data_IF_246544246348
#
_entry.id   IF_246544246348
#
_cell.length_a   1.000
_cell.length_b   1.000
_cell.length_c   1.000
_cell.angle_alpha   90.00
_cell.angle_beta   90.00
_cell.angle_gamma   90.00
#
_symmetry.space_group_name_H-M   'P 1'
#
loop_
_entity.id
_entity.type
_entity.pdbx_description
1 polymer ?
#
# COMPACT_ATOMS: atom_id res chain seq x y z
N UNK A 1 -11.15 -6.66 -14.86
CA UNK A 1 -10.59 -6.36 -13.30
C UNK A 1 -10.57 -5.25 -12.49
N UNK A 2 -9.86 -4.22 -12.81
CA UNK A 2 -9.44 -2.91 -12.08
C UNK A 2 -11.13 -2.45 -11.42
N UNK A 3 -12.07 -2.28 -12.23
CA UNK A 3 -13.48 -1.36 -11.64
C UNK A 3 -13.61 -2.44 -10.59
N UNK A 4 -13.80 -4.27 -10.58
CA UNK A 4 -14.46 -4.47 -10.06
C UNK A 4 -13.87 -4.33 -8.07
N UNK A 5 -12.16 -4.91 -8.59
CA UNK A 5 -11.41 -4.76 -7.71
C UNK A 5 -10.91 -3.13 -6.74
N UNK A 6 -11.03 -2.10 -7.69
CA UNK A 6 -10.22 -0.56 -7.43
C UNK A 6 -11.83 0.04 -6.77
N UNK A 7 -12.77 -0.33 -7.36
CA UNK A 7 -13.84 0.85 -7.26
C UNK A 7 -15.21 -0.07 -6.93
N UNK A 8 -16.03 -0.71 -7.04
CA UNK A 8 -16.82 -1.51 -6.86
C UNK A 8 -16.48 -2.52 -5.72
N UNK A 9 -15.60 -2.93 -5.55
CA UNK A 9 -15.46 -3.77 -4.11
C UNK A 9 -15.04 -2.88 -3.09
N UNK A 10 -14.52 -1.63 -2.92
CA UNK A 10 -14.48 -1.47 -2.16
C UNK A 10 -15.75 -0.41 -1.43
N UNK A 11 -16.28 -0.21 -2.56
CA UNK A 11 -17.56 0.37 -1.95
C UNK A 11 -18.70 -0.72 -1.41
N UNK A 12 -18.58 -2.07 -2.21
CA UNK A 12 -19.42 -2.96 -1.32
C UNK A 12 -18.90 -3.63 0.14
N UNK A 13 -17.56 -3.30 0.38
CA UNK A 13 -16.65 -3.57 1.39
C UNK A 13 -17.35 -2.83 2.62
N UNK A 14 -17.40 -1.11 2.32
CA UNK A 14 -17.49 0.03 3.28
C UNK A 14 -18.16 -0.12 4.18
N UNK A 15 -19.73 -1.04 3.78
CA UNK A 15 -21.09 -1.13 4.56
C UNK A 15 -20.81 -2.37 5.32
N UNK A 16 -20.44 -3.36 5.14
CA UNK A 16 -19.99 -4.16 6.06
C UNK A 16 -18.81 -3.61 7.05
N UNK A 17 -18.00 -2.45 7.08
CA UNK A 17 -17.14 -2.40 8.12
C UNK A 17 -18.20 -0.78 8.82
N UNK A 18 -19.09 -0.33 8.48
CA UNK A 18 -19.49 1.25 8.75
C UNK A 18 -20.78 0.57 9.51
N UNK A 19 -21.73 -0.04 8.55
CA UNK A 19 -23.28 -0.35 8.81
C UNK A 19 -22.92 -1.97 8.75
N UNK A 20 -23.67 -2.28 8.06
CA UNK A 20 -24.09 -3.93 7.58
C UNK A 20 -23.90 -4.61 6.26
N UNK A 21 -23.16 -5.24 6.23
CA UNK A 21 -23.09 -6.20 4.38
C UNK A 21 -24.20 -5.99 4.11
N UNK A 22 -25.57 -6.67 4.74
CA UNK A 22 -26.69 -6.81 3.84
C UNK A 22 -27.34 -5.59 3.47
N UNK A 23 -26.64 -4.77 3.34
CA UNK A 23 -26.60 -3.24 2.35
C UNK A 23 -26.19 -3.74 1.17
N UNK A 24 -24.93 -4.22 0.94
CA UNK A 24 -24.56 -4.54 -0.15
C UNK A 24 -24.94 -5.75 -1.18
N UNK A 25 -25.54 -6.66 -0.29
CA UNK A 25 -26.07 -7.93 -0.93
C UNK A 25 -27.47 -7.21 -1.47
N UNK A 26 -28.45 -6.79 -0.51
CA UNK A 26 -29.28 -6.67 -0.80
C UNK A 26 -29.86 -5.44 -2.26
N UNK A 27 -28.86 -4.46 -2.16
CA UNK A 27 -28.41 -3.71 -3.27
C UNK A 27 -28.20 -5.16 -4.66
N UNK A 28 -27.30 -5.83 -4.68
CA UNK A 28 -27.11 -6.77 -5.63
C UNK A 28 -28.44 -7.71 -5.97
N UNK A 29 -29.12 -7.77 -5.06
CA UNK A 29 -30.50 -8.84 -5.03
C UNK A 29 -31.88 -7.92 -5.64
N UNK A 30 -31.80 -6.76 -6.04
CA UNK A 30 -32.54 -5.84 -5.54
C UNK A 30 -33.00 -6.21 -7.29
N UNK A 31 -34.24 -6.06 -7.65
CA UNK A 31 -34.87 -6.07 -9.20
C UNK A 31 -35.53 -4.31 -9.54
N UNK A 32 -35.72 -3.73 -8.65
CA UNK A 32 -36.39 -2.85 -8.92
C UNK A 32 -34.37 -1.18 -8.68
N UNK A 33 -34.69 -0.91 -10.42
CA UNK A 33 -33.69 0.22 -10.40
C UNK A 33 -33.54 1.11 -9.37
N UNK A 34 -34.53 1.94 -9.27
CA UNK A 34 -34.56 3.09 -8.16
C UNK A 34 -33.90 2.63 -7.16
N UNK A 35 -34.23 1.55 -6.22
CA UNK A 35 -34.02 0.83 -5.14
C UNK A 35 -32.65 0.54 -5.25
N UNK A 36 -32.17 0.26 -6.43
CA UNK A 36 -30.37 -0.84 -6.23
C UNK A 36 -29.97 1.11 -6.61
N UNK A 37 -30.24 1.83 -7.64
CA UNK A 37 -29.65 3.21 -7.50
C UNK A 37 -29.57 3.89 -6.23
N UNK A 38 -30.26 4.00 -5.52
CA UNK A 38 -30.19 4.38 -3.88
C UNK A 38 -29.26 3.96 -2.75
N UNK A 39 -29.61 2.31 -2.59
CA UNK A 39 -28.58 1.64 -2.11
C UNK A 39 -27.12 1.96 -2.62
N UNK A 40 -26.59 2.00 -4.07
CA UNK A 40 -25.92 1.97 -4.49
C UNK A 40 -24.42 3.58 -4.23
N UNK A 41 -25.60 4.41 -3.95
CA UNK A 41 -25.42 5.96 -3.91
C UNK A 41 -24.86 5.92 -2.51
N UNK A 42 -25.76 5.18 -1.67
CA UNK A 42 -25.07 4.95 -0.26
C UNK A 42 -24.00 4.27 0.02
N UNK A 43 -23.38 2.96 -0.20
CA UNK A 43 -22.70 2.57 -0.39
C UNK A 43 -21.28 3.15 -1.23
N UNK A 44 -21.49 4.60 -1.82
CA UNK A 44 -20.64 5.10 -2.51
C UNK A 44 -20.39 6.28 -1.57
N UNK A 45 -21.20 6.32 -0.93
CA UNK A 45 -20.70 7.71 0.44
C UNK A 45 -20.46 6.91 1.50
N UNK A 46 -20.97 5.52 2.20
CA UNK A 46 -19.94 5.07 3.24
C UNK A 46 -18.00 4.53 2.51
N UNK A 47 -18.33 4.62 1.24
CA UNK A 47 -17.05 4.42 1.07
C UNK A 47 -16.20 5.73 1.11
N UNK A 48 -16.61 6.87 1.05
CA UNK A 48 -16.10 8.05 0.76
C UNK A 48 -15.87 8.25 2.13
N UNK A 49 -16.86 8.05 3.11
CA UNK A 49 -16.31 8.18 4.74
C UNK A 49 -15.52 7.37 5.73
N UNK A 50 -15.59 5.81 4.91
CA UNK A 50 -14.71 5.06 5.08
C UNK A 50 -12.76 5.55 5.10
N UNK A 51 -12.86 5.82 3.40
CA UNK A 51 -11.71 6.89 3.22
C UNK A 51 -11.32 8.09 3.85
N UNK A 52 -11.69 8.76 4.18
CA UNK A 52 -11.66 10.12 4.94
C UNK A 52 -11.47 9.21 6.35
N UNK A 53 -12.11 8.45 7.44
CA UNK A 53 -11.53 8.31 8.77
C UNK A 53 -10.51 7.14 8.62
N UNK A 54 -9.76 6.78 7.48
CA UNK A 54 -8.66 6.03 7.36
C UNK A 54 -7.32 6.82 7.49
N UNK A 55 -8.07 7.88 6.69
CA UNK A 55 -6.64 8.68 6.26
C UNK A 55 -6.47 9.46 7.72
N UNK A 56 -7.69 10.15 8.37
CA UNK A 56 -7.51 10.99 9.95
C UNK A 56 -6.60 9.38 10.79
N UNK A 57 -6.87 8.44 10.75
CA UNK A 57 -6.33 7.42 11.35
C UNK A 57 -4.77 6.78 11.28
N UNK A 58 -4.68 6.90 9.38
CA UNK A 58 -2.92 6.77 9.05
C UNK A 58 -2.20 7.89 10.09
N UNK A 59 -3.03 9.05 9.47
CA UNK A 59 -2.08 10.48 10.11
C UNK A 59 -1.74 10.67 11.34
N UNK A 60 -2.98 10.50 12.24
CA UNK A 60 -2.79 10.11 13.93
C UNK A 60 -1.83 8.86 14.45
N UNK A 61 -1.53 7.80 13.47
CA UNK A 61 -0.93 7.12 14.15
C UNK A 61 0.49 7.01 13.73
N UNK A 62 0.91 7.69 12.18
CA UNK A 62 2.12 8.33 12.00
C UNK A 62 3.02 9.14 12.73
N UNK A 63 1.96 10.74 13.40
CA UNK A 63 2.52 11.38 14.04
C UNK A 63 3.10 10.64 15.30
N UNK A 64 2.07 9.50 15.67
CA UNK A 64 2.56 8.86 16.97
C UNK A 64 3.95 8.45 16.63
N UNK A 65 3.96 7.45 15.43
CA UNK A 65 4.87 6.65 15.24
C UNK A 65 6.71 7.59 15.26
N UNK A 66 6.48 8.85 14.60
CA UNK A 66 7.73 9.72 14.36
C UNK A 66 7.46 10.83 15.52
N UNK A 67 6.96 10.61 16.75
CA UNK A 67 7.36 11.23 18.32
C UNK A 67 7.68 10.48 19.01
N UNK A 68 6.91 9.22 18.99
CA UNK A 68 7.11 8.23 20.22
C UNK A 68 7.97 6.88 19.79
N UNK A 69 7.33 6.56 18.42
CA UNK A 69 7.83 5.25 18.20
C UNK A 69 8.78 4.80 17.29
N UNK A 70 9.73 5.96 16.78
CA UNK A 70 10.25 5.79 15.41
C UNK A 70 11.27 4.61 15.39
N UNK A 71 12.46 4.39 16.88
CA UNK A 71 12.87 3.86 17.08
C UNK A 71 12.32 1.78 17.72
N UNK A 72 11.00 2.03 17.64
CA UNK A 72 10.47 0.18 17.62
C UNK A 72 10.72 -0.40 16.44
N UNK A 73 10.42 -1.57 16.84
CA UNK A 73 11.09 -2.81 15.88
C UNK A 73 9.72 -3.16 14.96
N UNK A 74 8.67 -3.41 16.07
CA UNK A 74 7.54 -3.72 16.03
C UNK A 74 6.20 -2.37 16.49
N UNK A 75 5.74 -2.02 15.90
CA UNK A 75 5.06 -0.85 15.45
C UNK A 75 3.84 -1.21 16.56
N UNK A 76 2.92 -0.53 17.63
CA UNK A 76 2.40 -1.09 18.21
C UNK A 76 1.66 0.30 18.80
N UNK A 77 0.49 0.82 18.08
CA UNK A 77 -0.08 1.96 17.80
C UNK A 77 -2.12 2.06 18.41
N UNK A 78 -1.64 3.05 19.60
CA UNK A 78 -3.28 3.16 20.12
C UNK A 78 -4.07 3.84 19.56
N UNK A 79 -5.54 3.99 18.61
CA UNK A 79 -5.69 5.17 18.36
C UNK A 79 -7.47 4.72 19.09
N UNK A 80 -7.88 5.87 20.18
CA UNK A 80 -8.91 5.85 21.22
C UNK A 80 -10.16 6.40 19.84
N UNK A 81 -10.02 6.92 19.44
CA UNK A 81 -11.18 7.75 18.22
C UNK A 81 -11.28 6.93 16.76
N UNK A 82 -10.24 6.03 16.71
CA UNK A 82 -10.43 5.16 15.45
C UNK A 82 -11.26 3.66 15.33
N UNK A 83 -12.37 3.62 14.48
CA UNK A 83 -13.10 2.86 14.28
C UNK A 83 -12.16 1.21 14.45
N UNK A 84 -13.19 0.05 15.46
CA UNK A 84 -12.34 -1.17 15.17
C UNK A 84 -12.24 -1.89 13.70
N UNK A 85 -13.11 -1.72 12.73
CA UNK A 85 -13.13 -2.04 11.67
C UNK A 85 -12.16 -1.48 10.59
N UNK A 86 -11.15 -0.41 11.06
CA UNK A 86 -10.66 0.27 9.97
C UNK A 86 -9.00 -0.05 10.24
N UNK A 87 -8.94 -0.79 12.22
CA UNK A 87 -7.74 -0.92 12.35
C UNK A 87 -6.73 -1.50 11.75
N UNK A 88 -7.09 -2.76 10.92
CA UNK A 88 -6.34 -3.39 10.21
C UNK A 88 -6.05 -2.67 8.33
N UNK A 89 -6.96 -1.64 8.28
CA UNK A 89 -6.20 -0.66 7.05
C UNK A 89 -5.67 0.14 7.59
N UNK A 90 -5.35 0.65 8.53
CA UNK A 90 -4.33 1.63 9.22
C UNK A 90 -3.37 0.81 9.25
N UNK A 91 -3.26 -0.59 10.40
CA UNK A 91 -2.16 -1.04 10.37
C UNK A 91 -1.22 -1.69 8.90
N UNK A 92 -1.80 -2.06 7.59
CA UNK A 92 -1.43 -2.25 6.94
C UNK A 92 -0.64 -1.16 5.54
N UNK A 93 -1.38 0.50 6.41
CA UNK A 93 -0.94 1.52 5.92
C UNK A 93 0.48 1.83 6.62
N UNK A 94 0.50 1.76 7.36
CA UNK A 94 1.82 1.99 8.48
C UNK A 94 2.93 0.93 8.32
N UNK A 95 2.59 -0.54 7.94
CA UNK A 95 3.53 -1.18 7.49
C UNK A 95 3.94 -0.47 6.18
N UNK A 96 3.05 -0.43 5.12
CA UNK A 96 3.79 -0.31 4.03
C UNK A 96 4.67 1.42 3.64
N UNK A 97 4.39 2.33 4.55
CA UNK A 97 5.17 3.37 5.16
C UNK A 97 6.29 3.44 5.89
N UNK A 98 6.50 1.90 6.76
CA UNK A 98 7.71 1.88 7.49
C UNK A 98 8.47 1.08 7.09
N UNK A 99 7.45 0.39 6.57
CA UNK A 99 8.67 -1.62 6.31
C UNK A 99 8.72 -2.29 8.02
N UNK A 100 7.78 -1.97 8.48
CA UNK A 100 7.58 -2.59 9.96
C UNK A 100 6.65 -3.24 10.14
N UNK A 101 6.22 -4.80 11.04
CA UNK A 101 5.49 -5.16 11.72
C UNK A 101 4.13 -4.14 12.43
N UNK A 102 3.30 -4.09 12.11
CA UNK A 102 2.55 -2.71 12.60
C UNK A 102 0.81 -3.34 13.11
N UNK A 103 0.79 -3.25 14.39
CA UNK A 103 -0.04 -3.63 15.05
C UNK A 103 -1.22 -2.19 15.83
N UNK A 104 -2.01 -2.19 15.27
CA UNK A 104 -3.27 -1.22 15.35
C UNK A 104 -4.49 -1.17 16.47
N UNK A 105 -4.25 -0.70 17.15
CA UNK A 105 -5.23 -0.57 18.77
C UNK A 105 -6.25 0.00 18.93
N UNK A 106 -7.23 -0.29 19.17
CA UNK A 106 -8.78 0.64 19.31
C UNK A 106 -9.60 0.20 20.19
N UNK A 107 -10.47 1.19 20.86
CA UNK A 107 -11.42 0.55 21.72
C UNK A 107 -12.35 -0.42 21.64
N UNK A 108 -12.96 -1.25 22.14
CA UNK A 108 -13.72 -2.21 22.31
C UNK A 108 -14.77 -2.12 23.39
N UNK A 109 -16.20 -2.93 23.47
CA UNK A 109 -17.24 -2.73 24.40
C UNK A 109 -16.36 -3.24 25.38
N UNK A 110 -15.61 -4.51 25.49
CA UNK A 110 -15.24 -5.15 26.68
C UNK A 110 -13.64 -5.05 26.97
N UNK A 111 -12.86 -4.57 26.29
CA UNK A 111 -11.30 -4.84 26.11
C UNK A 111 -10.62 -4.21 24.73
N UNK A 112 -9.81 -3.78 24.55
CA UNK A 112 -9.07 -2.90 23.34
C UNK A 112 -8.93 -4.02 22.54
N UNK A 113 -9.22 -3.77 21.23
CA UNK A 113 -8.99 -5.14 20.22
C UNK A 113 -8.19 -4.28 19.28
N UNK A 114 -7.20 -5.33 18.79
CA UNK A 114 -6.20 -4.93 17.59
C UNK A 114 -5.81 -5.49 16.71
N UNK A 115 -5.82 -5.09 15.26
CA UNK A 115 -5.39 -5.83 14.04
C UNK A 115 -4.21 -5.36 13.77
N UNK A 116 -3.17 -7.07 13.34
CA UNK A 116 -1.68 -6.84 13.37
C UNK A 116 -1.74 -7.17 11.35
N UNK A 117 -0.38 -6.14 10.94
CA UNK A 117 0.21 -6.53 9.90
C UNK A 117 1.19 -6.57 9.92
N UNK A 118 2.12 -7.56 9.24
CA UNK A 118 3.65 -8.02 9.48
C UNK A 118 4.11 -8.28 7.77
N UNK A 119 5.59 -8.12 8.04
CA UNK A 119 6.58 -8.20 6.73
C UNK A 119 7.09 -10.01 7.11
N UNK A 120 8.04 -10.11 5.98
CA UNK A 120 8.43 -11.40 5.73
C UNK A 120 8.99 -12.05 6.62
N UNK A 121 9.85 -11.05 7.24
CA UNK A 121 10.88 -11.40 8.69
C UNK A 121 10.55 -11.33 10.05
N UNK A 122 8.79 -11.16 10.15
CA UNK A 122 8.18 -11.59 11.60
C UNK A 122 7.36 -12.49 11.57
N UNK A 123 7.14 -13.21 12.17
CA UNK A 123 5.84 -14.13 12.05
C UNK A 123 4.87 -13.54 13.59
N UNK A 124 3.83 -12.80 12.93
CA UNK A 124 3.13 -12.15 13.75
C UNK A 124 2.09 -13.06 14.59
N UNK A 125 1.38 -13.86 14.19
CA UNK A 125 0.59 -15.04 15.19
C UNK A 125 1.71 -15.58 16.20
N UNK A 126 2.84 -16.25 15.85
CA UNK A 126 3.78 -16.37 16.72
C UNK A 126 3.99 -15.57 17.88
N UNK A 127 4.56 -14.34 17.28
CA UNK A 127 4.64 -13.45 18.68
C UNK A 127 4.11 -13.49 19.19
N UNK A 128 2.63 -13.02 19.07
CA UNK A 128 0.81 -13.59 19.46
C UNK A 128 0.98 -14.41 20.97
N UNK A 129 1.49 -15.64 20.21
CA UNK A 129 1.58 -16.89 20.85
C UNK A 129 2.53 -16.79 22.17
N UNK A 130 3.85 -16.14 21.82
CA UNK A 130 4.97 -16.04 22.92
C UNK A 130 4.40 -14.51 24.15
N UNK A 131 3.60 -13.94 23.59
CA UNK A 131 2.63 -13.11 24.18
C UNK A 131 1.44 -13.58 24.71
N UNK A 132 1.06 -14.29 25.15
CA UNK A 132 -0.42 -14.68 25.21
C UNK A 132 -0.59 -14.66 26.53
N UNK A 133 0.03 -14.22 27.79
CA UNK A 133 -0.35 -14.07 28.52
C UNK A 133 -0.66 -12.28 29.10
N UNK A 134 -0.31 -11.56 28.25
CA UNK A 134 -0.94 -10.13 28.11
C UNK A 134 -2.39 -10.37 27.29
N UNK A 135 -2.84 -11.36 26.78
CA UNK A 135 -4.01 -11.22 25.78
C UNK A 135 -5.00 -11.90 26.26
N UNK A 136 -6.07 -11.46 26.18
CA UNK A 136 -7.47 -12.50 26.24
C UNK A 136 -7.66 -12.96 24.75
N UNK A 137 -7.56 -12.53 24.08
CA UNK A 137 -8.23 -13.40 22.88
C UNK A 137 -7.15 -12.93 21.42
N UNK A 138 -6.74 -13.98 20.90
CA UNK A 138 -5.86 -13.79 19.77
C UNK A 138 -6.32 -14.75 18.23
N UNK A 139 -5.57 -14.30 17.34
CA UNK A 139 -5.78 -15.15 15.85
C UNK A 139 -5.39 -14.80 14.53
N UNK A 140 -4.72 -15.74 14.03
CA UNK A 140 -4.44 -15.35 12.49
C UNK A 140 -3.39 -15.87 12.12
N UNK A 141 -2.36 -15.52 11.15
CA UNK A 141 -1.76 -16.13 10.41
C UNK A 141 0.12 -15.36 10.67
N UNK A 142 0.96 -15.57 9.77
CA UNK A 142 2.53 -15.02 9.67
C UNK A 142 2.22 -13.53 9.48
N UNK A 143 1.68 -13.14 8.40
CA UNK A 143 1.08 -11.67 7.82
C UNK A 143 0.24 -11.22 8.64
N UNK A 144 -0.88 -11.72 9.24
CA UNK A 144 -1.80 -10.69 9.72
C UNK A 144 -2.78 -11.70 11.20
N UNK A 145 -2.97 -10.40 12.16
CA UNK A 145 -3.49 -11.30 13.22
C UNK A 145 -4.20 -9.99 13.60
N UNK A 146 -5.52 -10.47 14.50
CA UNK A 146 -6.15 -10.08 15.66
C UNK A 146 -6.17 -10.40 16.71
N UNK A 147 -6.18 -9.23 17.63
CA UNK A 147 -6.44 -9.72 19.34
C UNK A 147 -7.18 -8.73 19.69
N UNK A 148 -7.00 -9.68 21.34
CA UNK A 148 -7.80 -8.54 22.17
C UNK A 148 -6.94 -8.11 23.49
N UNK A 149 -6.70 -7.33 24.50
CA UNK A 149 -6.03 -7.27 25.53
C UNK A 149 -6.56 -6.02 26.71
N UNK A 150 -6.36 -5.90 27.93
CA UNK A 150 -6.86 -4.85 28.77
C UNK A 150 -5.50 -3.75 28.31
N UNK A 151 -6.51 -2.69 28.70
CA UNK A 151 -6.22 -1.32 28.36
C UNK A 151 -4.17 -1.28 29.14
N UNK A 152 -4.67 -1.67 30.06
CA UNK A 152 -3.22 -1.69 31.16
C UNK A 152 -2.28 -2.51 30.78
N UNK A 153 -2.38 -3.50 29.96
CA UNK A 153 -1.23 -4.29 29.17
C UNK A 153 -0.55 -4.17 27.96
N UNK A 154 -1.26 -2.89 27.54
CA UNK A 154 -0.42 -2.24 26.03
C UNK A 154 0.94 -1.83 26.16
N UNK A 155 1.20 -1.22 27.12
CA UNK A 155 2.48 -0.67 26.91
C UNK A 155 3.57 -2.27 27.33
N UNK A 156 3.10 -3.12 28.38
CA UNK A 156 4.15 -4.41 28.26
C UNK A 156 4.21 -5.54 27.36
N UNK A 157 2.75 -5.24 26.23
CA UNK A 157 2.60 -5.60 25.29
C UNK A 157 3.74 -5.70 23.93
N UNK A 158 3.80 -4.36 23.92
CA UNK A 158 4.62 -3.66 22.66
C UNK A 158 5.82 -3.48 23.45
N UNK A 159 6.47 -3.51 24.51
CA UNK A 159 7.68 -4.22 25.31
C UNK A 159 8.01 -5.37 24.47
N UNK A 160 7.18 -6.31 24.75
CA UNK A 160 7.31 -7.59 24.59
C UNK A 160 7.47 -8.05 22.99
N UNK A 161 6.90 -7.59 22.00
CA UNK A 161 7.15 -7.69 20.97
C UNK A 161 8.32 -6.86 20.43
N UNK A 162 8.81 -5.94 20.69
CA UNK A 162 9.77 -5.74 20.59
C UNK A 162 11.35 -5.91 20.66
N UNK A 163 11.11 -6.34 22.30
CA UNK A 163 12.72 -7.08 22.81
C UNK A 163 12.17 -8.77 21.65
N UNK A 164 11.28 -9.40 21.30
CA UNK A 164 11.27 -10.77 20.81
C UNK A 164 11.89 -9.98 19.32
N UNK A 165 11.46 -9.01 18.42
CA UNK A 165 11.86 -8.25 17.46
C UNK A 165 12.85 -8.73 17.25
N UNK A 166 14.30 -7.70 18.38
CA UNK A 166 15.34 -7.68 18.66
C UNK A 166 15.97 -9.07 18.59
N UNK A 167 15.58 -9.87 19.02
CA UNK A 167 16.12 -11.13 19.12
C UNK A 167 15.93 -12.23 17.75
N UNK A 168 15.31 -12.16 16.95
CA UNK A 168 14.68 -12.85 16.07
C UNK A 168 14.94 -12.04 14.41
N UNK A 169 14.62 -10.50 14.28
CA UNK A 169 15.03 -10.14 13.48
C UNK A 169 16.59 -8.91 13.21
N UNK A 170 16.71 -9.19 11.80
CA UNK A 170 17.99 -7.50 11.56
C UNK A 170 17.74 -6.93 11.08
N UNK A 171 18.49 -5.39 10.87
CA UNK A 171 18.04 -4.68 9.93
C UNK A 171 17.67 -4.71 8.51
N UNK A 172 18.29 -5.75 8.23
CA UNK A 172 18.14 -6.02 6.74
C UNK A 172 16.72 -6.66 6.05
N UNK A 173 15.89 -7.33 7.55
CA UNK A 173 14.65 -7.38 7.19
C UNK A 173 13.64 -6.45 7.23
N UNK A 174 13.57 -5.30 7.69
CA UNK A 174 13.49 -3.58 7.15
C UNK A 174 13.62 -3.41 5.76
N UNK A 175 13.99 -3.93 5.22
CA UNK A 175 14.54 -3.43 3.36
C UNK A 175 13.72 -3.87 2.82
N UNK A 176 12.64 -3.35 2.06
CA UNK A 176 12.01 -4.02 1.24
C UNK A 176 12.71 -4.85 -0.31
N UNK A 177 12.32 -5.82 -0.33
CA UNK A 177 13.25 -6.53 -1.28
C UNK A 177 11.81 -6.33 -2.30
N UNK A 178 12.64 -5.74 -3.56
CA UNK A 178 11.57 -6.27 -4.94
C UNK A 178 12.24 -6.55 -5.70
N UNK A 179 11.45 -8.19 -6.34
CA UNK A 179 11.95 -9.21 -7.37
C UNK A 179 12.03 -7.71 -8.68
N UNK A 180 12.57 -8.24 -9.53
CA UNK A 180 12.97 -7.85 -10.85
C UNK A 180 12.70 -9.35 -11.94
N UNK A 181 11.79 -9.16 -12.45
CA UNK A 181 11.89 -10.63 -13.44
C UNK A 181 13.52 -10.44 -14.71
N UNK A 182 13.50 -9.41 -15.29
CA UNK A 182 14.77 -9.12 -16.36
C UNK A 182 15.24 -7.38 -16.52
N UNK A 183 16.16 -7.39 -16.24
CA UNK A 183 16.84 -6.33 -16.36
C UNK A 183 16.70 -5.49 -17.79
N UNK A 184 15.74 -5.20 -18.73
CA UNK A 184 15.72 -4.86 -19.68
C UNK A 184 15.68 -3.34 -20.36
N UNK A 185 16.27 -3.07 -21.33
CA UNK A 185 16.58 -2.26 -21.93
C UNK A 185 15.11 -1.13 -22.56
N UNK A 186 15.17 -0.04 -22.64
CA UNK A 186 13.92 0.20 -23.33
C UNK A 186 13.97 0.27 -24.87
N UNK A 187 14.45 -0.16 -25.94
CA UNK A 187 14.89 -0.46 -26.79
C UNK A 187 14.13 -1.99 -27.46
N UNK A 188 14.04 -2.82 -26.09
CA UNK A 188 13.40 -3.85 -25.97
C UNK A 188 11.60 -3.91 -26.13
N UNK A 189 11.27 -2.97 -25.43
CA UNK A 189 9.76 -2.26 -25.57
C UNK A 189 8.89 -2.08 -26.73
N UNK A 190 7.96 -3.07 -27.18
CA UNK A 190 7.46 -2.44 -28.78
C UNK A 190 5.84 -2.65 -27.79
N UNK A 191 4.98 -2.37 -28.43
CA UNK A 191 3.54 -2.71 -28.38
C UNK A 191 3.31 -4.51 -28.83
N UNK A 192 3.88 -5.18 -29.56
CA UNK A 192 3.76 -6.53 -29.67
C UNK A 192 4.23 -7.14 -28.23
N UNK A 193 4.94 -6.68 -27.70
CA UNK A 193 6.00 -7.10 -26.44
C UNK A 193 4.81 -6.81 -25.59
N UNK A 194 3.69 -5.59 -25.04
CA UNK A 194 2.90 -5.23 -24.25
C UNK A 194 2.09 -6.05 -24.06
N UNK A 195 1.79 -6.46 -25.85
CA UNK A 195 0.23 -7.54 -25.61
C UNK A 195 0.37 -8.84 -25.31
N UNK A 196 1.96 -9.29 -25.37
CA UNK A 196 2.15 -10.31 -25.11
C UNK A 196 2.44 -10.61 -23.79
N UNK A 197 2.65 -9.40 -22.98
CA UNK A 197 2.75 -9.41 -21.34
C UNK A 197 1.02 -9.62 -21.12
N UNK A 198 0.34 -8.64 -21.67
CA UNK A 198 -1.28 -8.94 -21.58
C UNK A 198 -2.10 -10.49 -21.22
N UNK A 199 -1.35 -11.33 -22.49
CA UNK A 199 -1.56 -12.69 -21.86
C UNK A 199 -1.50 -13.29 -20.86
N UNK A 200 -0.79 -12.68 -19.75
CA UNK A 200 -0.58 -13.11 -18.48
C UNK A 200 -1.57 -12.51 -17.35
N UNK A 201 -2.40 -12.01 -18.01
CA UNK A 201 -3.33 -11.24 -17.07
C UNK A 201 -4.86 -12.31 -16.77
N UNK A 202 -5.59 -12.09 -15.55
CA UNK A 202 -5.39 -11.02 -14.75
C UNK A 202 -4.08 -10.96 -13.40
N UNK A 203 -3.29 -9.88 -13.37
CA UNK A 203 -2.23 -9.99 -11.97
C UNK A 203 -3.22 -9.74 -10.58
N UNK A 204 -2.26 -10.75 -10.07
CA UNK A 204 -2.56 -10.72 -8.44
C UNK A 204 -1.71 -11.21 -7.76
N UNK A 205 -2.51 -11.55 -6.66
CA UNK A 205 -1.71 -12.05 -5.37
C UNK A 205 -1.43 -13.98 -5.98
N UNK A 206 -0.11 -14.15 -6.19
CA UNK A 206 0.59 -15.28 -6.74
C UNK A 206 0.31 -15.50 -7.88
N UNK A 207 0.35 -14.42 -8.57
CA UNK A 207 0.44 -14.16 -10.51
C UNK A 207 0.66 -12.56 -10.52
N UNK A 208 1.97 -11.91 -9.62
CA UNK A 208 2.29 -10.66 -10.02
C UNK A 208 2.36 -10.31 -11.11
N UNK A 209 2.61 -8.67 -11.49
CA UNK A 209 2.86 -8.01 -12.85
C UNK A 209 4.21 -8.08 -12.89
N UNK A 210 4.66 -8.91 -14.10
CA UNK A 210 6.21 -8.89 -14.43
C UNK A 210 7.06 -7.07 -14.32
N UNK A 211 8.15 -7.11 -13.64
CA UNK A 211 8.53 -5.95 -13.25
C UNK A 211 10.03 -6.13 -13.70
N UNK A 212 10.59 -4.83 -14.86
CA UNK A 212 11.99 -4.58 -15.46
C UNK A 212 12.72 -3.68 -15.01
N UNK A 213 13.94 -3.25 -15.55
CA UNK A 213 14.67 -2.71 -14.42
C UNK A 213 15.51 -2.00 -15.94
N UNK A 214 16.12 -0.86 -15.77
CA UNK A 214 17.30 -0.23 -16.71
C UNK A 214 17.95 0.68 -15.13
N UNK A 215 19.31 0.96 -15.57
CA UNK A 215 20.22 1.90 -15.07
C UNK A 215 20.26 2.66 -15.71
N UNK A 216 21.35 4.09 -15.39
CA UNK A 216 22.00 5.15 -15.62
C UNK A 216 20.82 5.79 -16.59
N UNK A 217 19.42 5.91 -16.79
CA UNK A 217 18.82 7.12 -17.57
C UNK A 217 18.71 8.30 -17.14
N UNK A 218 18.78 9.41 -18.55
CA UNK A 218 19.12 10.50 -18.17
C UNK A 218 17.92 11.05 -18.31
N UNK A 219 17.65 11.79 -17.31
CA UNK A 219 16.10 12.96 -17.17
C UNK A 219 16.46 13.82 -18.19
N UNK A 220 15.68 14.17 -18.97
CA UNK A 220 15.45 14.81 -20.03
C UNK A 220 14.08 16.06 -19.72
N UNK A 221 13.42 15.63 -18.80
CA UNK A 221 12.24 16.18 -18.38
C UNK A 221 11.60 15.72 -16.89
N UNK A 222 10.95 16.44 -16.39
CA UNK A 222 10.08 15.84 -15.21
C UNK A 222 9.21 17.43 -14.77
N UNK A 223 7.90 16.62 -14.48
CA UNK A 223 7.03 17.96 -13.78
C UNK A 223 6.01 16.80 -13.15
N UNK A 224 5.49 17.67 -12.68
CA UNK A 224 4.35 17.46 -11.17
C UNK A 224 3.06 17.17 -12.19
N UNK A 225 2.36 16.07 -11.75
CA UNK A 225 0.84 16.81 -12.84
C UNK A 225 -0.43 15.82 -11.69
N UNK A 226 -1.64 15.84 -11.80
CA UNK A 226 -2.88 15.39 -10.80
C UNK A 226 -3.23 16.50 -9.81
N UNK A 227 -4.29 16.45 -9.37
CA UNK A 227 -5.29 17.69 -8.52
C UNK A 227 -4.52 17.43 -7.22
N UNK A 228 -3.74 16.35 -7.17
CA UNK A 228 -3.26 15.99 -5.30
C UNK A 228 -1.92 15.80 -5.87
N UNK A 229 -1.03 16.69 -6.75
CA UNK A 229 0.54 16.45 -6.49
C UNK A 229 0.98 15.20 -7.08
N UNK A 230 0.38 14.59 -6.74
CA UNK A 230 0.49 12.86 -6.86
C UNK A 230 1.10 11.80 -8.25
N UNK A 231 1.45 12.38 -9.27
CA UNK A 231 1.91 11.79 -10.12
C UNK A 231 3.53 13.00 -10.65
N UNK A 232 4.25 12.36 -10.99
CA UNK A 232 5.55 12.83 -12.19
C UNK A 232 5.66 12.06 -13.01
N UNK A 233 5.29 13.06 -14.13
CA UNK A 233 5.77 12.68 -15.53
C UNK A 233 6.86 13.26 -15.69
N UNK A 234 7.61 11.79 -16.68
CA UNK A 234 9.01 12.01 -16.93
C UNK A 234 9.12 11.58 -18.28
N UNK A 235 10.18 12.57 -18.94
CA UNK A 235 10.79 11.64 -20.18
C UNK A 235 12.55 11.37 -20.00
N UNK A 236 12.59 10.15 -20.14
CA UNK A 236 13.62 9.39 -19.80
C UNK A 236 14.49 8.81 -21.00
N UNK A 237 15.40 8.89 -21.12
CA UNK A 237 16.78 8.52 -22.68
C UNK A 237 17.58 7.62 -21.35
N UNK A 238 17.44 6.33 -22.77
CA UNK A 238 18.94 5.38 -22.26
C UNK A 238 20.44 5.92 -22.55
N UNK A 239 21.14 5.61 -22.87
CA UNK A 239 22.34 5.80 -23.47
C UNK A 239 22.63 5.45 -24.73
N UNK A 240 21.75 4.02 -25.06
CA UNK A 240 21.78 4.42 -26.80
C UNK A 240 20.89 5.91 -27.24
N UNK A 241 20.41 6.45 -26.48
CA UNK A 241 19.74 7.52 -26.91
C UNK A 241 18.09 7.41 -27.29
N UNK A 242 17.37 5.74 -26.96
CA UNK A 242 16.37 5.88 -26.65
C UNK A 242 15.35 6.35 -25.98
N UNK A 243 14.07 7.26 -25.78
CA UNK A 243 13.50 7.88 -25.48
C UNK A 243 12.09 6.96 -25.06
N UNK A 244 11.74 7.58 -23.51
CA UNK A 244 10.50 6.65 -23.17
C UNK A 244 9.87 7.86 -21.93
N UNK A 245 8.21 8.00 -22.20
CA UNK A 245 7.49 8.55 -21.67
C UNK A 245 7.38 7.55 -19.91
N UNK A 246 7.43 8.29 -18.94
CA UNK A 246 7.44 7.67 -17.41
C UNK A 246 6.26 8.03 -16.80
N UNK A 247 5.68 7.27 -15.94
CA UNK A 247 4.91 8.25 -14.96
C UNK A 247 5.19 7.61 -13.46
N UNK A 248 5.41 8.19 -12.75
CA UNK A 248 5.62 7.69 -11.35
C UNK A 248 4.36 8.16 -10.51
N UNK A 249 3.98 7.36 -9.35
CA UNK A 249 2.86 7.69 -8.65
C UNK A 249 3.52 7.95 -7.61
N UNK A 250 3.06 9.31 -6.82
CA UNK A 250 4.10 9.35 -4.96
C UNK A 250 3.37 10.68 -5.12
N UNK A 251 4.26 11.21 -3.93
CA UNK A 251 4.69 12.57 -3.34
C UNK A 251 5.55 13.29 -4.91
N UNK A 252 4.60 13.79 -5.60
CA UNK A 252 5.43 14.95 -6.45
C UNK A 252 6.69 15.66 -6.43
N UNK A 253 5.98 16.38 -5.41
CA UNK A 253 7.10 17.78 -4.48
C UNK A 253 8.16 16.92 -3.78
N UNK A 254 8.04 16.17 -3.12
CA UNK A 254 8.96 15.18 -2.76
C UNK A 254 9.98 15.09 -3.78
N UNK A 255 10.13 13.93 -4.58
CA UNK A 255 10.01 13.82 -5.92
C UNK A 255 10.81 14.49 -6.45
N UNK A 256 10.30 15.74 -6.29
CA UNK A 256 10.77 16.63 -7.44
C UNK A 256 12.47 17.79 -6.41
N UNK A 257 12.23 17.71 -5.01
CA UNK A 257 13.11 18.21 -4.05
C UNK A 257 14.42 17.14 -3.95
N UNK A 258 13.78 15.81 -4.34
CA UNK A 258 15.11 14.90 -3.84
C UNK A 258 15.36 14.71 -5.40
N UNK A 259 15.14 14.83 -6.76
CA UNK A 259 15.49 14.75 -7.72
C UNK A 259 16.92 16.30 -7.63
N UNK A 260 16.24 17.43 -7.18
CA UNK A 260 17.44 18.16 -7.31
C UNK A 260 18.15 18.44 -8.62
N UNK A 261 19.12 18.78 -8.51
CA UNK A 261 20.32 18.89 -10.18
C UNK A 261 20.42 17.30 -11.10
N UNK A 262 20.17 16.81 -9.83
CA UNK A 262 20.61 14.96 -10.36
C UNK A 262 19.49 14.86 -11.67
N UNK A 263 20.40 14.45 -12.34
CA UNK A 263 19.64 14.10 -14.02
C UNK A 263 20.06 12.36 -14.45
N UNK A 264 20.57 11.87 -13.60
CA UNK A 264 20.78 10.50 -13.51
C UNK A 264 20.31 9.85 -13.21
N UNK A 265 18.84 8.14 -13.13
CA UNK A 265 18.66 7.83 -12.52
C UNK A 265 18.23 6.26 -12.41
N UNK A 266 18.04 5.45 -11.67
CA UNK A 266 17.80 3.44 -12.15
C UNK A 266 16.40 3.63 -11.72
N UNK A 267 15.79 2.88 -12.81
CA UNK A 267 14.19 2.39 -12.83
C UNK A 267 13.42 0.94 -12.19
N UNK A 268 13.12 0.54 -11.83
CA UNK A 268 12.15 -0.63 -11.49
C UNK A 268 11.07 -0.30 -12.74
N UNK A 269 10.07 -1.18 -13.54
CA UNK A 269 9.00 -0.49 -14.24
C UNK A 269 8.38 -1.64 -14.86
N UNK A 270 7.01 -0.90 -15.05
CA UNK A 270 6.67 -2.08 -15.98
C UNK A 270 6.12 -1.39 -17.32
N UNK A 271 5.99 -1.75 -18.73
CA UNK A 271 5.39 -1.44 -19.57
C UNK A 271 4.12 -1.40 -20.09
N UNK A 272 3.04 -0.06 -20.51
CA UNK A 272 2.17 -0.17 -20.89
C UNK A 272 1.57 0.65 -22.15
N UNK A 273 0.92 0.19 -22.79
CA UNK A 273 0.32 1.21 -23.61
C UNK A 273 -1.04 2.14 -23.04
N UNK A 274 -0.36 3.36 -23.14
CA UNK A 274 -1.51 4.56 -22.50
C UNK A 274 -2.48 4.81 -23.97
N UNK A 275 -3.52 4.54 -24.01
CA UNK A 275 -4.57 5.36 -25.11
C UNK A 275 -5.31 6.57 -24.69
N UNK A 276 -5.62 7.69 -25.51
CA UNK A 276 -5.47 9.15 -24.79
C UNK A 276 -6.02 9.77 -25.97
N UNK A 277 -7.54 10.35 -25.83
CA UNK A 277 -7.85 10.98 -26.88
C UNK A 277 -7.80 10.36 -28.31
N UNK A 278 -8.19 8.82 -28.63
CA UNK A 278 -7.81 8.15 -29.64
C UNK A 278 -6.23 8.10 -30.06
N UNK A 279 -5.35 8.74 -29.64
CA UNK A 279 -3.67 8.66 -29.41
C UNK A 279 -3.02 6.95 -28.37
N UNK A 280 -2.55 6.60 -29.41
CA UNK A 280 -1.94 5.26 -28.46
C UNK A 280 -0.38 5.92 -28.53
N UNK A 281 0.56 5.71 -26.86
CA UNK A 281 1.45 5.82 -27.06
C UNK A 281 2.05 4.81 -26.37
N UNK A 282 3.33 4.51 -26.12
CA UNK A 282 4.14 3.67 -25.05
C UNK A 282 4.78 4.00 -23.92
N UNK A 283 4.15 4.04 -23.00
CA UNK A 283 4.74 4.36 -21.82
C UNK A 283 5.41 3.34 -20.83
N UNK A 284 5.83 3.99 -19.67
CA UNK A 284 6.39 3.24 -18.56
C UNK A 284 6.06 3.51 -17.21
N UNK A 285 5.87 2.34 -16.55
CA UNK A 285 4.74 3.17 -15.53
C UNK A 285 6.02 2.71 -14.11
N UNK A 286 6.64 3.51 -13.62
CA UNK A 286 7.43 3.52 -12.67
C UNK A 286 7.32 2.96 -11.33
N UNK A 287 7.81 1.56 -10.84
CA UNK A 287 7.64 1.50 -9.35
C UNK A 287 8.15 1.83 -8.35
N UNK A 288 9.50 2.05 -8.62
CA UNK A 288 10.49 2.18 -7.73
C UNK A 288 11.81 3.07 -8.44
N UNK A 289 12.59 4.18 -8.03
CA UNK A 289 13.45 4.18 -8.39
C UNK A 289 14.70 4.73 -7.49
N UNK A 290 15.79 4.98 -8.02
CA UNK A 290 16.98 5.62 -7.53
C UNK A 290 17.54 6.88 -7.98
N UNK A 291 17.74 8.14 -7.73
CA UNK A 291 18.80 8.86 -8.35
C UNK A 291 20.50 8.57 -8.21
N UNK A 292 21.14 8.57 -9.32
CA UNK A 292 22.55 8.23 -9.47
C UNK A 292 23.48 9.23 -9.23
N UNK A 293 24.55 9.14 -8.76
CA UNK A 293 25.29 10.48 -8.41
C UNK A 293 25.78 10.46 -10.01
N UNK A 294 25.91 11.48 -10.19
CA UNK A 294 26.85 11.92 -12.21
C UNK A 294 28.14 11.59 -11.23
N UNK A 295 28.50 10.59 -12.53
CA UNK A 295 30.17 10.48 -12.77
C UNK A 295 31.10 11.49 -12.38
#
# INVERSE_FOLDING_TARGET
>A
AYQIGFVIGPCLNASGRLETAKLALSMLLSEDEAEAESMADHLKELNDVRKDMTAKGVEEASSLVESSFADDWVLVVYLPDCHESLAGIVAGRLRERYHKPSIVLTPGEEAVKGSGRSIEGYHMFQALTEADDLLLKYGGHPMAAGLSLLEENIEAFRRRLNERARQTMTEKDFVEKIWIDVAMPFEYISEPFIRELALLEPFGQGNERPQFAQRRLKVRSARVAGKNRNVVMLSLASESGCVMEARWFGDGDGFMEEMGSRRLMDVIYYPEINEYNGRRSIQIIIRQYRFSESP
#
